data_IF_922528981950
#
_entry.id   IF_922528981950
#
_cell.length_a   1.000
_cell.length_b   1.000
_cell.length_c   1.000
_cell.angle_alpha   90.00
_cell.angle_beta   90.00
_cell.angle_gamma   90.00
#
_symmetry.space_group_name_H-M   'P 1'
#
loop_
_entity.id
_entity.type
_entity.pdbx_description
1 polymer ?
#
# COMPACT_ATOMS: atom_id res chain seq x y z
N UNK A 1 2.87 -25.49 -9.60
CA UNK A 1 4.70 -25.63 -9.91
C UNK A 1 5.56 -24.59 -9.07
N UNK A 2 6.73 -25.13 -8.56
CA UNK A 2 7.33 -24.05 -7.59
C UNK A 2 8.52 -23.60 -8.45
N UNK A 3 8.59 -23.99 -9.43
CA UNK A 3 9.84 -23.58 -10.86
C UNK A 3 9.88 -22.12 -11.17
N UNK A 4 8.50 -21.81 -10.96
CA UNK A 4 8.41 -20.26 -11.15
C UNK A 4 8.61 -19.02 -10.25
N UNK A 5 9.25 -19.80 -8.64
CA UNK A 5 9.17 -18.95 -7.85
C UNK A 5 10.47 -18.76 -7.97
N UNK A 6 11.16 -17.24 -8.01
CA UNK A 6 12.80 -17.08 -7.86
C UNK A 6 13.08 -16.85 -6.87
N UNK A 7 13.95 -17.75 -5.88
CA UNK A 7 14.10 -17.90 -4.42
C UNK A 7 15.83 -17.87 -4.66
N UNK A 8 16.44 -16.92 -4.15
CA UNK A 8 17.28 -16.45 -3.57
C UNK A 8 18.08 -18.00 -2.94
N UNK A 9 19.24 -18.24 -2.85
CA UNK A 9 19.80 -19.49 -2.00
C UNK A 9 21.76 -18.46 -1.29
N UNK A 10 21.75 -18.63 0.10
CA UNK A 10 22.48 -17.99 0.57
C UNK A 10 23.53 -18.89 -0.08
N UNK A 11 24.82 -18.36 0.50
CA UNK A 11 26.41 -18.87 0.24
C UNK A 11 26.52 -19.92 1.12
N UNK A 12 25.76 -19.77 2.45
CA UNK A 12 25.45 -21.46 3.45
C UNK A 12 24.60 -21.91 2.87
N UNK A 13 24.20 -22.28 1.89
CA UNK A 13 22.78 -23.18 1.29
C UNK A 13 21.80 -23.08 1.45
N UNK A 14 21.39 -22.07 2.25
CA UNK A 14 19.84 -21.99 2.98
C UNK A 14 19.15 -20.81 2.21
N UNK A 15 17.52 -20.87 1.77
CA UNK A 15 16.79 -20.24 1.02
C UNK A 15 16.44 -19.01 1.90
N UNK A 16 16.47 -18.20 1.03
CA UNK A 16 16.38 -16.30 1.84
C UNK A 16 14.71 -16.50 0.89
N UNK A 17 13.62 -16.12 1.78
CA UNK A 17 12.21 -16.20 1.51
C UNK A 17 12.14 -14.54 1.94
N UNK A 18 11.51 -14.03 0.64
CA UNK A 18 10.78 -13.06 0.80
C UNK A 18 9.31 -12.58 1.11
N UNK A 19 8.76 -11.72 0.89
CA UNK A 19 7.28 -11.75 1.21
C UNK A 19 6.53 -12.15 0.43
N UNK A 20 7.26 -11.63 -1.33
CA UNK A 20 6.52 -11.92 -2.14
C UNK A 20 6.89 -13.53 -2.55
N UNK A 21 7.96 -14.22 -2.11
CA UNK A 21 8.10 -15.70 -2.41
C UNK A 21 7.03 -16.37 -1.29
N UNK A 22 6.34 -15.88 -0.35
CA UNK A 22 5.41 -16.59 0.57
C UNK A 22 4.22 -16.48 -0.22
N UNK A 23 3.86 -15.18 -0.63
CA UNK A 23 2.74 -15.29 -1.31
C UNK A 23 2.69 -15.77 -2.40
N UNK A 24 3.37 -15.81 -3.50
CA UNK A 24 3.65 -16.82 -4.76
C UNK A 24 3.51 -18.40 -4.38
N UNK A 25 3.93 -18.73 -3.04
CA UNK A 25 3.92 -20.38 -2.43
C UNK A 25 2.49 -20.67 -2.12
N UNK A 26 1.61 -19.37 -1.02
CA UNK A 26 0.44 -19.51 -0.81
C UNK A 26 -0.39 -20.02 -2.19
N UNK A 27 -0.28 -19.05 -3.21
CA UNK A 27 -0.61 -19.46 -4.48
C UNK A 27 -0.91 -20.83 -5.42
N UNK A 28 0.40 -20.92 -5.12
CA UNK A 28 0.64 -22.62 -5.78
C UNK A 28 0.06 -23.63 -4.98
N UNK A 29 -0.04 -23.71 -3.67
CA UNK A 29 -0.67 -24.34 -2.64
C UNK A 29 -2.18 -24.32 -2.69
N UNK A 30 -3.05 -23.31 -3.45
CA UNK A 30 -4.20 -23.34 -3.39
C UNK A 30 -4.70 -22.02 -1.88
N UNK A 31 -3.81 -22.39 -1.02
CA UNK A 31 -4.10 -21.29 -0.02
C UNK A 31 -4.36 -19.50 -0.50
N UNK A 32 -5.53 -19.48 -0.73
CA UNK A 32 -6.05 -18.09 -1.27
C UNK A 32 -6.10 -16.81 -0.42
N UNK A 33 -5.85 -16.00 -0.58
CA UNK A 33 -5.89 -14.78 0.32
C UNK A 33 -7.53 -14.43 0.81
N UNK A 34 -7.62 -14.01 1.67
CA UNK A 34 -8.75 -13.34 1.60
C UNK A 34 -9.23 -12.18 1.64
N UNK A 35 -9.69 -12.25 -0.15
CA UNK A 35 -9.72 -11.12 -0.45
C UNK A 35 -11.51 -10.62 -0.44
N UNK A 36 -11.76 -9.11 0.14
CA UNK A 36 -12.64 -8.60 0.39
C UNK A 36 -14.02 -8.75 -1.13
N UNK A 37 -15.26 -9.06 -0.60
CA UNK A 37 -16.00 -9.51 -1.32
C UNK A 37 -16.65 -8.17 -0.98
N UNK A 38 -17.36 -8.37 -2.59
CA UNK A 38 -18.62 -6.94 -2.70
C UNK A 38 -19.65 -6.65 -1.66
N UNK A 39 -19.95 -7.85 -1.23
CA UNK A 39 -21.00 -7.61 0.32
C UNK A 39 -19.74 -7.07 1.56
N UNK A 40 -18.65 -7.20 1.43
CA UNK A 40 -17.85 -7.23 2.63
C UNK A 40 -17.87 -5.74 2.82
N UNK A 41 -18.14 -4.93 4.21
CA UNK A 41 -17.92 -3.80 4.38
C UNK A 41 -16.49 -3.36 4.33
N UNK A 42 -15.79 -2.32 3.77
CA UNK A 42 -14.55 -1.95 3.76
C UNK A 42 -13.71 -1.25 4.87
N UNK A 43 -13.06 -2.22 5.57
CA UNK A 43 -12.69 -1.80 7.13
C UNK A 43 -11.78 0.05 7.42
N UNK A 44 -12.11 1.00 7.63
CA UNK A 44 -11.09 2.10 7.70
C UNK A 44 -10.89 2.58 8.59
N UNK A 45 -9.48 2.46 9.18
CA UNK A 45 -8.47 2.81 10.34
C UNK A 45 -8.28 4.73 10.16
N UNK A 46 -8.96 5.21 11.12
CA UNK A 46 -8.37 6.56 11.22
C UNK A 46 -7.56 6.85 12.33
N UNK A 47 -6.28 7.35 12.15
CA UNK A 47 -5.11 7.67 13.10
C UNK A 47 -4.91 8.89 13.42
N UNK A 48 -5.60 9.61 13.90
CA UNK A 48 -6.06 11.14 14.68
C UNK A 48 -5.12 11.25 15.96
N UNK A 49 -4.59 12.79 15.76
CA UNK A 49 -4.37 13.21 17.23
C UNK A 49 -3.77 14.68 16.97
N UNK A 50 -4.41 15.30 17.50
CA UNK A 50 -4.17 16.89 17.53
C UNK A 50 -2.97 17.53 17.57
N UNK A 51 -1.78 16.77 18.02
CA UNK A 51 -0.57 17.28 18.41
C UNK A 51 0.08 16.81 18.00
N UNK A 52 1.12 17.80 17.50
CA UNK A 52 2.78 16.75 16.68
C UNK A 52 3.14 15.93 17.33
N UNK A 53 4.05 15.10 16.93
CA UNK A 53 4.96 14.13 17.57
C UNK A 53 4.47 13.45 18.30
N UNK A 54 3.34 12.96 18.52
CA UNK A 54 2.13 11.84 18.74
C UNK A 54 2.28 10.68 18.26
N UNK A 55 3.50 9.98 17.54
CA UNK A 55 3.65 8.90 16.92
C UNK A 55 2.39 8.21 16.03
N UNK A 56 1.41 9.59 15.18
CA UNK A 56 0.52 9.12 14.26
C UNK A 56 1.22 8.37 12.96
N UNK A 57 2.12 8.68 12.61
CA UNK A 57 2.42 8.25 11.71
C UNK A 57 3.31 6.43 11.42
N UNK A 58 4.22 6.68 12.41
CA UNK A 58 4.90 5.52 13.41
C UNK A 58 3.82 4.97 13.58
N UNK A 59 2.30 4.97 14.11
CA UNK A 59 1.67 4.07 14.92
C UNK A 59 0.92 3.26 13.21
N UNK A 60 0.73 4.40 12.57
CA UNK A 60 -0.32 3.96 10.68
C UNK A 60 0.75 3.35 10.10
N UNK A 61 2.07 3.38 10.40
CA UNK A 61 3.09 2.60 9.36
C UNK A 61 3.02 1.20 10.15
N UNK A 62 3.22 0.95 11.57
CA UNK A 62 3.77 -0.05 12.17
C UNK A 62 2.32 -0.95 12.10
N UNK A 63 1.03 -0.45 12.18
CA UNK A 63 -0.11 -0.87 12.20
C UNK A 63 -0.08 -2.02 10.34
N UNK A 64 0.28 -0.88 9.58
CA UNK A 64 -0.11 -1.27 8.45
C UNK A 64 0.72 -2.23 8.21
N UNK A 65 2.43 -2.43 8.09
CA UNK A 65 3.51 -3.37 7.97
C UNK A 65 3.28 -4.26 8.95
N UNK A 66 2.29 -4.86 10.04
CA UNK A 66 1.88 -5.75 10.80
C UNK A 66 0.97 -6.73 9.92
N UNK A 67 -0.19 -6.15 9.72
CA UNK A 67 -1.01 -6.31 8.95
C UNK A 67 -0.95 -7.19 7.74
N UNK A 68 0.12 -6.66 7.36
CA UNK A 68 0.40 -7.00 5.78
C UNK A 68 1.04 -7.95 5.66
N UNK A 69 2.20 -8.10 6.80
CA UNK A 69 3.33 -8.81 6.74
C UNK A 69 3.00 -10.32 7.62
N UNK A 70 1.91 -10.04 8.79
CA UNK A 70 2.04 -11.35 9.87
C UNK A 70 0.83 -11.81 9.97
N UNK A 71 -0.07 -11.78 8.96
CA UNK A 71 -1.41 -12.31 8.25
C UNK A 71 -1.25 -13.67 7.32
N UNK A 72 -1.84 -14.39 7.67
CA UNK A 72 -1.84 -15.32 6.69
C UNK A 72 -3.07 -15.25 5.46
N UNK A 73 -4.16 -14.23 6.12
CA UNK A 73 -5.12 -13.66 5.20
C UNK A 73 -4.45 -12.61 4.10
N UNK A 74 -3.07 -12.37 3.98
CA UNK A 74 -2.57 -12.16 2.84
C UNK A 74 -3.59 -10.44 2.40
N UNK A 75 -4.20 -9.85 3.65
CA UNK A 75 -4.68 -8.72 3.15
C UNK A 75 -4.19 -7.23 2.16
N UNK A 76 -5.02 -7.24 1.22
CA UNK A 76 -4.42 -5.83 0.85
C UNK A 76 -4.91 -4.49 1.59
N UNK A 77 -3.54 -3.76 2.01
CA UNK A 77 -3.83 -2.50 2.54
C UNK A 77 -3.64 -1.23 1.41
N UNK A 78 -4.34 0.23 1.66
CA UNK A 78 -3.90 1.19 1.14
C UNK A 78 -4.06 1.87 2.47
N UNK A 79 -3.40 2.86 2.12
CA UNK A 79 -2.74 4.00 3.14
C UNK A 79 -3.04 5.53 2.49
N UNK A 80 -3.98 6.17 2.70
CA UNK A 80 -4.30 7.91 2.61
C UNK A 80 -3.07 8.35 3.35
N UNK A 81 -2.62 9.15 2.93
CA UNK A 81 -1.50 10.19 3.68
C UNK A 81 -2.65 11.56 3.32
N UNK A 82 -3.16 11.98 4.61
CA UNK A 82 -3.79 13.57 4.37
C UNK A 82 -2.97 14.49 5.10
N UNK A 83 -1.33 14.23 5.89
CA UNK A 83 -0.57 14.87 6.29
C UNK A 83 -0.04 15.74 5.34
N UNK A 84 -0.34 17.43 5.00
CA UNK A 84 0.20 17.97 3.77
C UNK A 84 2.19 18.02 4.26
N UNK A 85 2.83 17.47 5.35
CA UNK A 85 3.99 17.65 5.12
C UNK A 85 4.61 16.25 4.95
N UNK A 86 3.75 15.26 4.47
CA UNK A 86 4.10 13.93 3.43
C UNK A 86 4.88 12.61 4.32
N UNK A 87 4.63 12.87 5.85
CA UNK A 87 5.47 12.19 6.48
C UNK A 87 5.29 10.73 6.68
N UNK A 88 4.43 10.03 5.77
CA UNK A 88 4.39 8.56 5.45
C UNK A 88 5.76 8.42 4.47
N UNK A 89 5.39 9.07 3.38
CA UNK A 89 6.73 9.09 2.25
C UNK A 89 8.10 9.36 2.69
N UNK A 90 8.12 8.72 3.88
CA UNK A 90 9.86 8.96 4.48
C UNK A 90 9.80 7.14 4.70
N UNK A 91 8.48 6.37 5.11
CA UNK A 91 8.40 4.88 5.27
C UNK A 91 8.54 4.71 4.03
N UNK A 92 7.12 4.84 3.23
CA UNK A 92 6.58 4.22 1.51
C UNK A 92 7.48 5.10 0.64
N UNK A 93 8.43 5.63 0.11
CA UNK A 93 8.92 6.53 -0.97
C UNK A 93 8.34 6.27 -1.82
N UNK A 94 7.93 6.87 -2.80
CA UNK A 94 7.22 7.12 -4.32
C UNK A 94 8.69 6.37 -5.07
N UNK A 95 8.30 5.75 -6.18
CA UNK A 95 8.75 5.89 -6.89
C UNK A 95 8.63 6.62 -8.31
N UNK A 96 7.83 7.70 -8.55
CA UNK A 96 7.06 8.44 -9.30
C UNK A 96 7.60 9.48 -8.50
N UNK A 97 8.26 10.65 -9.48
CA UNK A 97 8.90 11.98 -9.52
C UNK A 97 7.54 13.04 -8.90
N UNK A 98 6.66 12.87 -9.51
CA UNK A 98 5.20 13.74 -9.57
C UNK A 98 3.73 12.84 -9.68
N UNK A 99 3.45 12.21 -7.74
CA UNK A 99 2.67 11.24 -7.99
C UNK A 99 1.10 12.13 -7.81
N UNK A 100 -0.08 11.71 -8.51
CA UNK A 100 -0.91 12.45 -7.99
C UNK A 100 -1.25 12.07 -6.33
N UNK A 101 -1.58 13.26 -5.76
CA UNK A 101 -1.25 13.12 -4.43
C UNK A 101 -3.16 13.06 -4.14
N UNK A 102 -3.78 12.99 -2.63
CA UNK A 102 -4.70 12.96 -2.48
C UNK A 102 -5.47 14.43 -2.74
N UNK A 103 -4.67 15.26 -2.37
CA UNK A 103 -5.25 16.56 -2.63
C UNK A 103 -5.70 16.68 -3.98
N UNK A 104 -5.28 16.43 -5.21
CA UNK A 104 -5.52 16.08 -6.41
C UNK A 104 -6.56 15.66 -6.59
N UNK A 105 -7.06 14.27 -6.07
CA UNK A 105 -8.20 13.56 -6.17
C UNK A 105 -9.33 14.58 -5.85
N UNK A 106 -9.10 15.42 -4.46
CA UNK A 106 -10.17 15.82 -3.13
C UNK A 106 -10.76 17.29 -4.22
N UNK A 107 -9.62 17.75 -5.14
CA UNK A 107 -10.23 18.96 -5.65
C UNK A 107 -10.67 18.38 -6.60
N UNK A 108 -10.71 17.25 -7.47
CA UNK A 108 -11.59 16.70 -8.96
C UNK A 108 -10.87 17.71 -9.96
N UNK A 109 -9.66 18.37 -10.00
CA UNK A 109 -8.80 19.32 -11.05
C UNK A 109 -8.43 18.59 -12.04
N UNK A 110 -8.22 16.86 -11.70
CA UNK A 110 -7.39 15.89 -12.81
C UNK A 110 -8.49 15.65 -14.07
N UNK A 111 -8.08 15.85 -15.39
CA UNK A 111 -8.68 15.55 -16.47
C UNK A 111 -8.22 13.95 -16.76
N UNK A 112 -9.63 13.06 -16.95
CA UNK A 112 -9.34 12.00 -17.56
C UNK A 112 -8.84 11.50 -18.76
N UNK A 113 -8.11 10.28 -19.25
CA UNK A 113 -7.51 10.14 -20.34
C UNK A 113 -8.68 9.15 -21.09
N UNK A 114 -8.95 9.26 -22.15
CA UNK A 114 -9.65 8.72 -22.89
C UNK A 114 -10.10 7.13 -23.19
N UNK A 115 -11.23 7.25 -22.11
CA UNK A 115 -11.86 5.70 -21.74
C UNK A 115 -11.39 5.10 -20.32
N UNK A 116 -10.87 6.43 -19.22
CA UNK A 116 -10.74 5.99 -18.46
C UNK A 116 -11.89 6.58 -17.16
N UNK A 117 -11.87 5.57 -16.13
CA UNK A 117 -12.85 6.00 -15.18
C UNK A 117 -12.61 6.44 -13.86
N UNK A 118 -13.05 7.45 -13.40
CA UNK A 118 -12.40 7.87 -12.43
C UNK A 118 -12.13 6.54 -10.81
N UNK A 119 -12.90 5.55 -10.76
CA UNK A 119 -12.51 4.23 -10.32
C UNK A 119 -10.88 4.01 -11.17
N UNK A 120 -10.64 3.72 -12.02
CA UNK A 120 -9.01 3.23 -12.94
C UNK A 120 -8.34 5.06 -11.89
N UNK A 121 -8.47 5.86 -12.46
CA UNK A 121 -7.62 6.70 -11.36
C UNK A 121 -7.71 7.03 -10.54
N UNK A 122 -8.44 6.72 -9.66
CA UNK A 122 -8.29 6.86 -7.97
C UNK A 122 -7.45 5.49 -7.98
N UNK A 123 -7.51 4.40 -8.49
CA UNK A 123 -7.21 2.78 -8.02
C UNK A 123 -5.17 2.71 -8.56
N UNK A 124 -5.29 3.81 -9.63
CA UNK A 124 -3.95 4.27 -10.36
C UNK A 124 -3.41 4.76 -9.61
N UNK A 125 -3.50 6.13 -8.70
CA UNK A 125 -3.06 6.66 -7.40
C UNK A 125 -2.18 6.31 -6.59
N UNK A 126 -2.68 5.53 -6.52
CA UNK A 126 -1.89 4.81 -5.18
C UNK A 126 -0.56 4.17 -5.56
N UNK A 127 0.28 4.59 -5.30
CA UNK A 127 1.48 3.99 -5.52
C UNK A 127 2.05 2.76 -4.16
N UNK A 128 2.63 1.70 -5.41
CA UNK A 128 3.05 0.68 -4.71
C UNK A 128 4.56 0.81 -3.87
N UNK A 129 4.67 -0.17 -2.51
CA UNK A 129 5.85 0.03 -1.67
C UNK A 129 6.35 -0.96 -2.01
N UNK A 130 7.75 -1.00 -0.93
CA UNK A 130 8.31 -1.86 -0.94
C UNK A 130 7.93 -3.60 -0.55
N UNK A 131 6.55 -3.03 -0.20
CA UNK A 131 5.63 -4.66 0.68
C UNK A 131 4.51 -4.58 -0.33
N UNK A 132 4.57 -5.69 -0.61
CA UNK A 132 3.81 -6.11 -1.96
C UNK A 132 2.23 -6.11 -1.94
N UNK A 133 1.34 -5.90 -0.70
CA UNK A 133 -0.15 -5.73 -0.31
C UNK A 133 -0.35 -4.03 0.22
N UNK A 134 0.68 -3.51 0.83
CA UNK A 134 0.39 -1.94 0.78
C UNK A 134 0.77 -0.99 -0.49
N UNK A 135 -0.14 -0.22 -0.88
CA UNK A 135 -0.10 0.88 -1.73
C UNK A 135 -0.96 1.81 -0.74
N UNK A 136 -0.12 3.50 -1.14
CA UNK A 136 -0.25 4.77 -0.66
C UNK A 136 -0.62 5.47 -1.26
N UNK A 137 -1.09 6.30 -1.11
CA UNK A 137 -1.97 7.66 -2.01
C UNK A 137 -1.10 8.49 -0.83
N UNK A 138 -0.37 8.99 -2.15
CA UNK A 138 0.41 10.46 -0.68
C UNK A 138 -0.15 11.49 -1.00
N UNK A 139 0.30 12.62 -0.17
CA UNK A 139 0.43 13.81 -0.02
C UNK A 139 1.55 14.68 -0.27
N UNK A 140 0.66 16.20 -0.86
CA UNK A 140 1.54 17.25 -1.06
C UNK A 140 1.27 18.37 -0.35
N UNK A 141 2.74 19.29 -0.13
CA UNK A 141 2.39 20.66 0.37
C UNK A 141 1.30 21.26 -0.02
N UNK A 142 0.71 20.88 -1.11
CA UNK A 142 -0.24 22.24 -1.69
C UNK A 142 -1.59 21.66 -1.36
N UNK A 143 -1.67 20.24 -0.88
CA UNK A 143 -3.06 19.50 -1.15
C UNK A 143 -4.36 20.30 -0.10
N UNK A 144 -3.85 21.49 0.67
CA UNK A 144 -4.69 21.94 1.30
C UNK A 144 -5.21 23.16 1.29
N UNK A 145 -4.39 23.64 0.64
CA UNK A 145 -3.63 25.32 -0.10
C UNK A 145 -4.73 25.88 -1.27
#
# INVERSE_FOLDING_TARGET
DFDTINIKKGANGHYAYTLANIFAMADVLGVNADQRKSSDKLQVIVINSLKGGCGKTTSLVNIAAALATTNIKRYRIGIIDLDPQGSSSSFFPSNDHEPITVGDLMRDCIELDEGETWKDLVSNSFEETHIPNIRVLPSGMDDFY
#
